data_IF_605699394985
#
_entry.id   IF_605699394985
#
_cell.length_a   1.000
_cell.length_b   1.000
_cell.length_c   1.000
_cell.angle_alpha   90.00
_cell.angle_beta   90.00
_cell.angle_gamma   90.00
#
_symmetry.space_group_name_H-M   'P 1'
#
loop_
_entity.id
_entity.type
_entity.pdbx_description
1 polymer ?
#
# COMPACT_ATOMS: atom_id res chain seq x y z
N UNK A 1 8.87 -19.66 -18.71
CA UNK A 1 7.79 -19.02 -17.99
C UNK A 1 7.90 -17.20 -17.98
N UNK A 2 6.62 -17.36 -18.55
CA UNK A 2 6.19 -15.67 -18.83
C UNK A 2 6.45 -14.76 -17.02
N UNK A 3 6.94 -13.97 -17.11
CA UNK A 3 7.46 -13.23 -16.18
C UNK A 3 5.87 -12.07 -15.82
N UNK A 4 5.22 -12.90 -15.15
CA UNK A 4 3.71 -11.11 -14.72
C UNK A 4 4.17 -10.70 -14.07
N UNK A 5 3.81 -9.63 -14.46
CA UNK A 5 3.75 -8.14 -13.63
C UNK A 5 2.29 -7.76 -13.30
N UNK A 6 1.84 -7.76 -12.44
CA UNK A 6 0.41 -6.78 -11.84
C UNK A 6 0.45 -5.38 -10.75
N UNK A 7 -0.15 -4.53 -11.41
CA UNK A 7 -0.39 -3.40 -10.69
C UNK A 7 -1.83 -3.42 -9.48
N UNK A 8 -1.43 -3.13 -8.14
CA UNK A 8 -3.05 -3.44 -7.88
C UNK A 8 -2.64 -2.13 -6.84
N UNK A 9 -3.84 -1.21 -6.78
CA UNK A 9 -4.39 -0.67 -5.78
C UNK A 9 -5.70 -0.64 -5.25
N UNK A 10 -5.84 -1.13 -4.20
CA UNK A 10 -6.96 -0.86 -3.29
C UNK A 10 -7.74 0.15 -3.47
N UNK A 11 -9.24 0.46 -3.01
CA UNK A 11 -9.95 1.50 -3.13
C UNK A 11 -9.82 2.29 -1.72
N UNK A 12 -9.62 1.94 -0.82
CA UNK A 12 -9.35 2.16 0.86
C UNK A 12 -7.73 3.00 0.62
N UNK A 13 -6.98 2.32 -0.06
CA UNK A 13 -5.78 3.48 -0.61
C UNK A 13 -6.03 4.71 -1.19
N UNK A 14 -4.95 5.60 -0.90
CA UNK A 14 -5.07 6.65 -2.33
C UNK A 14 -4.00 5.79 -3.00
N UNK A 15 -5.07 6.32 -4.32
CA UNK A 15 -4.68 5.81 -5.73
C UNK A 15 -3.43 7.18 -6.75
N UNK A 16 -2.52 6.79 -6.95
CA UNK A 16 -1.61 8.17 -7.49
C UNK A 16 -1.26 7.37 -9.02
N UNK A 17 -1.34 8.83 -9.87
CA UNK A 17 -0.67 8.19 -11.17
C UNK A 17 0.90 7.74 -11.41
N UNK A 18 1.75 8.41 -10.41
CA UNK A 18 2.95 7.95 -11.10
C UNK A 18 3.14 6.69 -10.10
N UNK A 19 2.72 6.15 -9.28
CA UNK A 19 2.96 4.68 -8.17
C UNK A 19 1.57 3.90 -8.19
N UNK A 20 2.28 2.33 -8.26
CA UNK A 20 1.20 1.28 -7.57
C UNK A 20 1.20 1.18 -6.07
N UNK A 21 0.54 1.19 -5.37
CA UNK A 21 0.59 0.62 -3.96
C UNK A 21 1.05 -1.06 -3.54
N UNK A 22 0.66 -1.44 -4.71
CA UNK A 22 1.38 -2.96 -4.86
C UNK A 22 1.84 -3.33 -6.17
N UNK A 23 2.64 -4.13 -6.60
CA UNK A 23 3.30 -5.16 -7.42
C UNK A 23 3.42 -6.61 -7.00
N UNK A 24 3.05 -7.37 -7.63
CA UNK A 24 3.12 -8.81 -7.71
C UNK A 24 3.98 -9.10 -8.66
N UNK A 25 4.73 -9.95 -8.60
CA UNK A 25 5.92 -10.40 -9.83
C UNK A 25 5.51 -12.11 -10.04
N UNK A 26 5.13 -12.72 -10.86
CA UNK A 26 5.33 -14.37 -10.85
C UNK A 26 6.17 -15.06 -11.61
N UNK A 27 7.23 -15.57 -11.43
CA UNK A 27 8.28 -16.66 -12.01
C UNK A 27 8.31 -17.73 -11.69
N UNK A 28 9.39 -18.58 -10.93
CA UNK A 28 9.36 -19.98 -10.08
C UNK A 28 8.71 -19.53 -9.08
N UNK A 29 8.20 -17.98 -8.29
CA UNK A 29 7.37 -18.32 -6.82
C UNK A 29 7.07 -16.64 -7.21
N UNK A 30 5.68 -16.28 -6.51
CA UNK A 30 5.08 -15.40 -5.99
C UNK A 30 6.13 -14.08 -5.14
N UNK A 31 6.30 -13.23 -5.61
CA UNK A 31 6.34 -11.75 -4.53
C UNK A 31 5.79 -10.45 -4.59
N UNK A 32 5.08 -10.20 -3.72
CA UNK A 32 4.56 -8.93 -3.50
C UNK A 32 5.60 -7.72 -2.85
N UNK A 33 5.54 -6.80 -3.61
CA UNK A 33 5.87 -6.12 -3.17
C UNK A 33 4.50 -4.47 -3.00
N UNK A 34 5.14 -4.20 -1.62
CA UNK A 34 4.45 -2.90 -1.15
C UNK A 34 4.84 -1.78 -0.79
N UNK A 35 4.28 -0.58 -1.49
CA UNK A 35 4.58 0.87 -1.07
C UNK A 35 4.65 0.99 0.07
N UNK A 36 6.08 1.63 0.87
CA UNK A 36 5.86 2.33 2.26
C UNK A 36 4.35 2.62 2.53
N UNK A 37 3.83 2.47 3.29
CA UNK A 37 2.29 2.21 4.15
C UNK A 37 2.88 3.94 4.92
N UNK A 38 2.27 4.79 5.21
CA UNK A 38 2.00 5.86 6.26
C UNK A 38 0.43 5.68 6.56
N UNK A 39 0.30 6.73 7.81
CA UNK A 39 -0.55 6.79 8.17
C UNK A 39 -1.33 8.28 7.72
N UNK A 40 -2.30 7.64 6.49
CA UNK A 40 -3.42 8.69 5.72
C UNK A 40 -4.25 7.88 5.21
N UNK A 41 -5.46 8.37 5.41
CA UNK A 41 -6.90 7.46 4.84
C UNK A 41 -6.91 7.50 3.16
N UNK A 42 -7.69 6.73 2.24
CA UNK A 42 -7.95 6.65 1.11
C UNK A 42 -8.01 8.12 0.88
N UNK A 43 -8.80 9.17 0.94
CA UNK A 43 -8.33 10.20 0.77
C UNK A 43 -6.72 11.49 0.57
N UNK A 44 -6.22 10.56 1.16
CA UNK A 44 -4.82 11.35 1.71
C UNK A 44 -4.61 11.97 2.85
N UNK A 45 -5.90 11.81 3.68
CA UNK A 45 -5.65 12.93 4.54
C UNK A 45 -4.81 12.06 6.38
N UNK A 46 -4.01 12.81 6.76
CA UNK A 46 -3.69 12.20 7.83
C UNK A 46 -4.35 11.76 8.82
N UNK A 47 -3.87 10.42 9.29
CA UNK A 47 -4.47 10.23 11.04
C UNK A 47 -3.46 9.79 12.15
N UNK A 48 -3.96 10.35 12.87
CA UNK A 48 -3.53 10.26 14.40
C UNK A 48 -3.14 11.53 14.39
N UNK A 49 -2.79 12.75 13.97
CA UNK A 49 -2.28 13.74 13.98
C UNK A 49 -1.82 14.21 15.37
N UNK A 50 -0.22 14.24 15.41
CA UNK A 50 0.78 14.26 16.65
C UNK A 50 0.43 13.18 17.88
N UNK A 51 -0.09 11.60 17.15
CA UNK A 51 -0.61 10.83 18.42
C UNK A 51 0.50 9.47 17.07
N UNK A 52 1.62 9.24 17.81
CA UNK A 52 2.65 8.09 16.99
C UNK A 52 1.61 6.46 17.06
N UNK A 53 0.97 6.33 18.30
CA UNK A 53 0.25 4.95 18.30
C UNK A 53 -0.62 5.35 17.32
N UNK A 54 -1.66 5.87 17.35
CA UNK A 54 -2.89 6.04 16.43
C UNK A 54 -2.30 6.09 14.72
N UNK A 55 -0.97 6.76 14.19
CA UNK A 55 -0.67 6.45 13.18
C UNK A 55 0.08 5.23 12.91
N UNK A 56 0.88 4.42 13.85
CA UNK A 56 1.19 3.41 13.84
C UNK A 56 -0.27 2.46 13.60
N UNK A 57 -1.32 2.34 14.26
CA UNK A 57 -2.33 1.35 13.93
C UNK A 57 -2.68 1.89 12.47
N UNK A 58 -2.82 3.36 11.83
CA UNK A 58 -3.36 3.47 10.85
C UNK A 58 -2.41 3.08 9.64
N UNK A 59 -1.36 2.76 9.96
CA UNK A 59 -0.27 2.26 9.21
C UNK A 59 -0.56 0.43 8.97
N UNK A 60 -0.79 0.17 10.12
CA UNK A 60 -1.01 -1.28 9.92
C UNK A 60 -2.12 -1.87 9.53
N UNK A 61 -3.67 -0.72 9.34
CA UNK A 61 -4.68 -1.28 8.63
C UNK A 61 -4.75 -1.04 7.32
N UNK A 62 -3.85 -0.02 6.78
CA UNK A 62 -3.27 0.34 5.80
C UNK A 62 -2.78 -1.23 4.53
N UNK A 63 -1.79 -1.86 5.70
CA UNK A 63 -1.27 -3.11 5.20
C UNK A 63 -2.00 -4.47 5.24
N UNK A 64 -3.19 -4.35 5.79
CA UNK A 64 -3.86 -5.87 6.17
C UNK A 64 -5.12 -5.71 5.08
#
# INVERSE_FOLDING_TARGET
>A
MENKIQHINPNELIKNPAFSQIITTEGNGKTIYIGGQNAVNGNGEIVGKNDVLQQTEQVMKNLN
#
